data_IF_824463227971
#
_entry.id   IF_824463227971
#
_cell.length_a   1.000
_cell.length_b   1.000
_cell.length_c   1.000
_cell.angle_alpha   90.00
_cell.angle_beta   90.00
_cell.angle_gamma   90.00
#
_symmetry.space_group_name_H-M   'P 1'
#
loop_
_entity.id
_entity.type
_entity.pdbx_description
1 polymer ?
#
# COMPACT_ATOMS: atom_id res chain seq x y z
N UNK A 1 45.46 7.58 -24.61
CA UNK A 1 45.66 8.70 -24.39
C UNK A 1 44.12 9.96 -23.78
N UNK A 2 43.53 9.16 -24.92
CA UNK A 2 41.97 9.98 -24.85
C UNK A 2 41.14 9.54 -23.64
N UNK A 3 41.13 8.11 -23.48
CA UNK A 3 40.17 7.50 -22.59
C UNK A 3 41.05 7.72 -21.06
N UNK A 4 42.06 7.94 -20.57
CA UNK A 4 42.61 8.21 -19.40
C UNK A 4 42.26 10.03 -19.14
N UNK A 5 42.41 10.38 -20.00
CA UNK A 5 42.14 12.15 -19.77
C UNK A 5 40.66 12.29 -19.53
N UNK A 6 39.72 11.74 -19.95
CA UNK A 6 37.87 11.41 -20.02
C UNK A 6 37.89 11.08 -18.58
N UNK A 7 38.68 10.07 -17.96
CA UNK A 7 38.13 9.78 -16.62
C UNK A 7 38.69 10.77 -15.49
N UNK A 8 39.85 10.96 -15.97
CA UNK A 8 40.63 12.01 -15.02
C UNK A 8 39.87 12.99 -15.23
N UNK A 9 39.25 13.69 -15.88
CA UNK A 9 38.00 14.94 -16.45
C UNK A 9 36.59 14.62 -15.38
N UNK A 10 36.24 13.26 -15.72
CA UNK A 10 34.89 12.52 -14.98
C UNK A 10 35.46 12.81 -13.28
N UNK A 11 36.56 12.33 -13.03
CA UNK A 11 36.88 12.54 -11.23
C UNK A 11 37.14 13.92 -10.53
N UNK A 12 37.51 14.81 -11.53
CA UNK A 12 37.78 16.31 -11.11
C UNK A 12 36.36 16.75 -10.98
N UNK A 13 35.55 16.44 -11.94
CA UNK A 13 33.91 16.99 -12.08
C UNK A 13 33.46 17.08 -10.74
N UNK A 14 33.35 15.63 -10.20
CA UNK A 14 32.59 14.76 -8.99
C UNK A 14 33.14 15.19 -7.81
N UNK A 15 34.83 15.57 -7.74
CA UNK A 15 35.00 15.98 -6.53
C UNK A 15 35.19 18.15 -6.73
N UNK A 16 35.16 18.54 -7.18
CA UNK A 16 34.35 19.93 -7.83
C UNK A 16 32.81 20.47 -6.99
N UNK A 17 32.03 19.05 -7.54
CA UNK A 17 30.46 19.32 -7.14
C UNK A 17 30.44 19.37 -5.65
N UNK A 18 30.96 18.39 -5.02
CA UNK A 18 30.73 17.96 -3.85
C UNK A 18 31.23 19.06 -2.65
N UNK A 19 32.71 19.99 -2.83
CA UNK A 19 32.87 20.90 -2.17
C UNK A 19 32.14 22.16 -2.32
N UNK A 20 31.58 22.22 -3.61
CA UNK A 20 30.50 23.45 -4.08
C UNK A 20 29.33 23.57 -3.17
N UNK A 21 28.73 22.26 -3.38
CA UNK A 21 27.62 21.91 -2.56
C UNK A 21 27.41 21.76 -1.02
N UNK A 22 28.79 21.61 -0.80
CA UNK A 22 28.68 21.56 0.65
C UNK A 22 29.27 23.15 1.32
N UNK A 23 29.81 24.06 0.59
CA UNK A 23 30.19 25.13 0.38
C UNK A 23 28.47 25.91 0.23
N UNK A 24 27.54 25.74 0.00
CA UNK A 24 25.69 26.18 -0.26
C UNK A 24 25.08 25.47 0.39
N UNK A 25 25.59 24.51 1.74
CA UNK A 25 25.14 24.00 2.83
C UNK A 25 25.63 25.11 3.68
N UNK A 26 26.77 25.23 4.48
CA UNK A 26 26.88 25.55 5.12
C UNK A 26 26.55 27.55 4.97
N UNK A 27 26.42 28.00 3.72
CA UNK A 27 25.47 29.28 3.84
C UNK A 27 24.65 29.46 3.66
N UNK A 28 23.45 28.34 3.27
CA UNK A 28 22.30 28.21 3.28
C UNK A 28 22.21 27.71 5.07
N UNK A 29 22.69 27.53 5.90
CA UNK A 29 22.61 27.20 7.27
C UNK A 29 22.37 25.93 7.55
N UNK A 30 22.21 25.01 6.43
CA UNK A 30 22.66 23.61 7.17
C UNK A 30 23.90 23.13 6.98
N UNK A 31 23.73 23.29 8.80
CA UNK A 31 25.66 23.44 8.69
C UNK A 31 25.93 21.27 9.38
N UNK A 32 24.41 20.78 9.56
CA UNK A 32 24.41 19.75 9.86
C UNK A 32 25.18 18.61 8.73
N UNK A 33 24.06 18.67 7.03
CA UNK A 33 24.84 18.62 6.33
C UNK A 33 26.12 18.85 5.64
N UNK A 34 26.41 19.99 5.90
CA UNK A 34 27.77 20.56 5.73
C UNK A 34 28.82 19.86 6.62
N UNK A 35 28.60 19.47 7.51
CA UNK A 35 29.99 18.36 8.34
C UNK A 35 29.31 17.34 7.85
N UNK A 36 28.47 16.54 7.99
CA UNK A 36 28.32 14.95 6.83
C UNK A 36 29.04 15.14 5.92
N UNK A 37 29.10 15.75 5.29
CA UNK A 37 29.85 16.09 3.64
C UNK A 37 31.25 16.17 3.85
N UNK A 38 31.14 16.79 4.95
CA UNK A 38 33.00 17.19 5.07
C UNK A 38 33.58 16.33 5.47
N UNK A 39 33.43 16.06 6.36
CA UNK A 39 33.10 14.23 7.14
C UNK A 39 33.66 12.79 5.92
N UNK A 40 32.77 13.09 5.08
CA UNK A 40 33.15 11.98 4.64
C UNK A 40 34.00 12.37 3.47
N UNK A 41 34.25 13.72 2.39
CA UNK A 41 35.26 13.50 1.74
C UNK A 41 36.59 14.18 2.41
N UNK A 42 36.72 13.94 3.82
CA UNK A 42 37.89 13.58 4.50
C UNK A 42 38.63 12.37 4.71
N UNK A 43 37.57 11.31 4.60
CA UNK A 43 38.04 9.97 4.32
C UNK A 43 38.98 9.44 3.57
N UNK A 44 39.94 8.36 3.78
CA UNK A 44 41.05 7.84 3.25
C UNK A 44 42.12 8.33 3.59
N UNK A 45 42.61 9.58 2.69
CA UNK A 45 43.52 10.61 3.13
C UNK A 45 43.32 11.77 3.69
N UNK A 46 42.67 12.35 4.76
CA UNK A 46 42.62 13.69 5.17
C UNK A 46 43.36 14.51 5.08
N UNK A 47 45.03 14.25 4.84
CA UNK A 47 45.55 15.15 4.73
C UNK A 47 46.33 15.39 3.40
N UNK A 48 45.43 15.21 2.63
CA UNK A 48 45.52 15.72 0.77
C UNK A 48 45.24 17.05 0.43
N UNK A 49 46.43 17.33 -0.41
CA UNK A 49 45.61 19.11 -0.93
C UNK A 49 44.70 19.43 -1.33
N UNK A 50 43.95 18.04 -2.12
CA UNK A 50 43.32 18.31 -3.04
C UNK A 50 41.75 18.49 -1.88
N UNK A 51 41.54 17.66 -0.59
CA UNK A 51 41.04 18.19 0.59
C UNK A 51 40.70 18.58 1.23
N UNK A 52 41.67 20.00 1.35
CA UNK A 52 41.73 21.16 2.26
C UNK A 52 40.51 21.83 2.41
N UNK A 53 39.43 21.94 1.14
CA UNK A 53 38.73 23.28 1.70
C UNK A 53 37.21 22.18 2.17
N UNK A 54 37.43 20.60 2.28
CA UNK A 54 36.76 19.76 3.26
C UNK A 54 37.04 20.21 4.86
N UNK A 55 38.09 20.19 4.69
CA UNK A 55 39.10 21.04 6.24
C UNK A 55 38.53 22.18 7.02
N UNK A 56 38.68 23.14 5.72
CA UNK A 56 38.05 24.96 6.34
C UNK A 56 36.14 24.78 6.71
N UNK A 57 35.57 24.39 5.69
CA UNK A 57 34.18 24.05 5.38
C UNK A 57 33.81 23.06 6.45
N UNK A 58 34.51 22.35 7.05
CA UNK A 58 34.21 21.46 8.32
C UNK A 58 34.28 22.31 10.19
N UNK A 59 35.20 22.97 9.63
CA UNK A 59 35.81 24.14 11.08
C UNK A 59 34.81 25.08 11.16
N UNK A 60 34.05 25.53 10.27
CA UNK A 60 33.58 26.49 9.95
C UNK A 60 31.77 25.95 10.06
N UNK A 61 31.72 25.38 9.49
CA UNK A 61 30.47 24.37 9.51
C UNK A 61 30.01 24.13 10.89
N UNK A 62 31.03 23.39 11.73
CA UNK A 62 31.38 23.63 13.22
C UNK A 62 30.97 24.70 13.87
N UNK A 63 31.46 25.66 13.81
CA UNK A 63 31.82 26.44 14.32
C UNK A 63 30.27 27.16 14.35
N UNK A 64 29.66 27.49 13.40
CA UNK A 64 28.79 27.72 13.01
C UNK A 64 27.14 26.85 13.73
N UNK A 65 27.85 26.17 13.50
CA UNK A 65 26.85 24.99 14.14
C UNK A 65 26.23 25.23 15.60
N UNK A 66 27.45 25.22 16.03
CA UNK A 66 27.49 25.11 17.97
C UNK A 66 27.32 26.40 18.38
N UNK A 67 27.67 27.39 17.45
CA UNK A 67 27.15 29.26 18.02
C UNK A 67 25.66 29.33 17.93
N UNK A 68 24.86 28.87 16.72
CA UNK A 68 23.50 28.54 16.76
C UNK A 68 23.07 27.95 17.76
N UNK A 69 23.26 26.41 17.75
CA UNK A 69 22.89 25.74 18.68
C UNK A 69 22.37 25.84 20.10
N UNK A 70 23.67 26.67 20.59
CA UNK A 70 23.99 26.76 21.93
C UNK A 70 23.37 28.41 21.91
N UNK A 71 23.19 28.99 21.51
CA UNK A 71 22.12 30.12 21.44
C UNK A 71 20.96 30.00 22.06
N UNK A 72 20.20 29.16 20.74
CA UNK A 72 18.87 28.70 20.43
C UNK A 72 18.51 27.96 22.07
N UNK A 73 19.35 26.98 22.34
CA UNK A 73 19.20 26.39 23.28
C UNK A 73 18.71 27.27 25.17
N UNK A 74 19.70 28.84 25.07
CA UNK A 74 20.03 29.50 25.38
C UNK A 74 18.31 30.30 25.77
N UNK A 75 17.82 30.34 24.81
CA UNK A 75 16.26 30.82 24.33
C UNK A 75 15.46 30.19 24.67
N UNK A 76 15.71 28.90 24.64
CA UNK A 76 14.37 27.77 24.74
C UNK A 76 14.29 28.05 26.55
N UNK A 77 15.75 27.53 27.27
CA UNK A 77 15.39 27.66 28.47
C UNK A 77 15.18 28.42 29.14
N UNK A 78 15.65 30.17 28.56
CA UNK A 78 14.89 31.19 29.59
C UNK A 78 13.10 31.49 29.17
N UNK A 79 12.64 30.83 28.22
CA UNK A 79 11.33 30.85 27.61
C UNK A 79 10.55 30.05 28.77
N UNK A 80 11.08 29.20 29.29
CA UNK A 80 10.62 27.88 30.24
C UNK A 80 9.36 27.26 29.88
N UNK A 81 9.49 27.16 28.29
CA UNK A 81 7.99 26.32 28.07
C UNK A 81 8.33 24.98 27.64
N UNK A 82 7.71 23.93 28.61
CA UNK A 82 7.60 22.63 28.32
C UNK A 82 7.55 21.87 26.54
N UNK A 83 6.95 22.80 26.05
CA UNK A 83 6.99 22.60 24.43
C UNK A 83 8.50 22.92 23.81
N UNK A 84 9.34 23.22 24.43
CA UNK A 84 11.14 23.09 24.07
C UNK A 84 11.70 22.27 25.14
N UNK A 85 11.49 21.15 25.50
CA UNK A 85 12.12 20.42 26.46
C UNK A 85 12.40 19.03 25.50
N UNK A 86 12.20 18.85 24.71
CA UNK A 86 12.21 17.90 23.30
C UNK A 86 13.16 18.59 22.50
N UNK A 87 12.99 19.86 22.06
CA UNK A 87 14.14 20.90 21.17
C UNK A 87 15.86 20.96 22.05
N UNK A 88 15.53 21.18 23.52
CA UNK A 88 16.51 21.16 23.98
C UNK A 88 17.51 19.91 24.02
N UNK A 89 16.97 18.63 24.72
CA UNK A 89 17.37 18.00 24.23
C UNK A 89 18.05 16.84 22.90
N UNK A 90 17.32 17.21 22.07
CA UNK A 90 17.81 16.89 20.74
C UNK A 90 18.54 18.04 20.21
N UNK A 91 18.96 18.91 20.41
CA UNK A 91 19.99 20.22 20.43
C UNK A 91 21.00 19.17 21.50
N UNK A 92 21.39 19.19 22.29
CA UNK A 92 22.77 18.41 23.06
C UNK A 92 22.92 17.00 22.56
N UNK A 93 21.96 16.47 22.01
CA UNK A 93 22.26 15.36 21.49
C UNK A 93 22.74 15.42 20.34
N UNK A 94 22.86 16.40 19.19
CA UNK A 94 23.26 16.84 18.01
C UNK A 94 24.38 17.31 18.42
N UNK A 95 24.85 18.20 19.28
CA UNK A 95 25.91 18.94 19.26
C UNK A 95 26.94 17.65 19.69
N UNK A 96 26.56 17.23 20.89
CA UNK A 96 27.54 15.90 21.36
C UNK A 96 27.89 14.91 20.10
N UNK A 97 26.73 14.76 18.95
CA UNK A 97 26.88 14.01 17.81
C UNK A 97 28.34 14.29 16.70
N UNK A 98 28.05 15.60 16.48
CA UNK A 98 28.83 16.75 15.69
C UNK A 98 30.27 16.49 16.07
N UNK A 99 30.74 16.46 17.46
CA UNK A 99 31.41 16.30 17.88
C UNK A 99 32.01 14.59 17.82
N UNK A 100 31.08 13.90 17.70
CA UNK A 100 31.56 12.28 17.89
C UNK A 100 32.00 11.73 16.16
N UNK A 101 31.41 12.49 15.19
CA UNK A 101 31.51 12.63 14.08
C UNK A 101 33.06 13.15 13.52
N UNK A 102 33.44 14.09 14.37
CA UNK A 102 34.72 14.48 13.68
C UNK A 102 35.97 14.19 14.39
N UNK A 103 35.74 13.77 16.10
CA UNK A 103 36.87 13.29 17.02
C UNK A 103 37.67 12.05 15.84
N UNK A 104 37.34 11.19 15.46
CA UNK A 104 38.07 9.98 14.19
C UNK A 104 38.91 10.85 13.37
N UNK A 105 38.80 11.77 13.22
CA UNK A 105 39.74 12.53 12.06
C UNK A 105 40.10 13.37 12.32
N UNK A 106 40.59 13.66 13.96
CA UNK A 106 41.25 14.64 14.21
C UNK A 106 42.95 14.14 14.60
N UNK A 107 44.07 14.80 14.10
CA UNK A 107 44.12 16.43 14.07
C UNK A 107 44.12 16.55 12.42
N UNK A 108 43.51 17.54 11.77
CA UNK A 108 43.12 17.85 10.97
C UNK A 108 44.19 19.80 10.75
N UNK A 109 45.07 19.00 9.39
CA UNK A 109 45.91 20.49 9.43
C UNK A 109 45.36 21.30 8.13
N UNK A 110 45.59 22.89 8.32
CA UNK A 110 45.13 23.55 7.61
C UNK A 110 46.59 24.32 6.75
N UNK A 111 47.10 23.34 5.67
CA UNK A 111 48.17 23.47 5.09
C UNK A 111 48.16 24.98 4.10
N UNK A 112 47.61 25.75 3.97
CA UNK A 112 47.74 27.30 3.61
C UNK A 112 48.17 28.41 5.07
N UNK A 113 47.42 27.78 5.85
CA UNK A 113 47.93 28.66 7.20
C UNK A 113 48.65 27.86 8.39
N UNK A 114 49.38 26.89 7.72
CA UNK A 114 50.11 26.48 8.77
C UNK A 114 49.86 25.63 10.33
N UNK A 115 48.32 25.77 10.31
CA UNK A 115 48.04 25.71 11.66
C UNK A 115 47.08 24.03 11.67
N UNK A 116 46.80 23.58 13.09
CA UNK A 116 45.47 22.56 12.90
C UNK A 116 44.72 23.37 12.99
N UNK A 117 43.25 22.71 12.51
CA UNK A 117 41.79 23.47 12.54
C UNK A 117 41.42 22.99 14.04
N UNK A 118 40.57 23.91 14.59
CA UNK A 118 40.25 23.64 15.89
C UNK A 118 38.53 23.72 15.55
N UNK A 119 38.56 22.74 16.76
CA UNK A 119 37.07 22.35 16.98
C UNK A 119 37.17 22.60 18.73
N UNK A 120 36.42 23.55 19.25
CA UNK A 120 36.10 23.50 20.88
C UNK A 120 35.48 22.74 21.40
N UNK A 121 35.91 21.54 21.52
CA UNK A 121 34.71 20.81 22.30
C UNK A 121 34.47 20.70 23.29
N UNK A 122 33.17 20.34 23.56
CA UNK A 122 32.64 20.20 25.28
C UNK A 122 32.06 19.18 25.69
N UNK A 123 32.10 18.71 27.08
CA UNK A 123 31.24 17.59 27.57
C UNK A 123 30.01 18.20 27.86
N UNK A 124 28.88 17.65 27.05
CA UNK A 124 27.49 18.09 27.29
C UNK A 124 26.64 16.61 28.07
N UNK A 125 27.45 15.15 28.35
CA UNK A 125 26.75 14.60 29.17
C UNK A 125 25.45 14.51 30.11
N UNK A 126 26.33 15.92 30.70
CA UNK A 126 25.27 15.80 32.25
C UNK A 126 24.18 17.07 31.46
N UNK A 127 24.31 18.14 30.25
CA UNK A 127 23.16 18.33 29.91
C UNK A 127 22.06 17.66 28.98
N UNK A 128 22.93 16.66 28.92
CA UNK A 128 21.95 15.54 27.79
C UNK A 128 20.92 14.93 28.69
N UNK A 129 21.92 14.13 29.88
CA UNK A 129 20.98 13.26 31.40
C UNK A 129 19.86 14.20 31.54
N UNK A 130 20.08 15.29 32.52
CA UNK A 130 19.14 16.15 32.65
C UNK A 130 18.09 16.74 31.85
N UNK A 131 18.34 17.34 30.56
CA UNK A 131 17.23 17.64 29.71
C UNK A 131 16.23 16.46 29.50
N UNK A 132 17.09 15.13 29.43
CA UNK A 132 16.57 14.09 29.26
C UNK A 132 15.62 13.60 30.31
N UNK A 133 15.74 13.84 31.41
CA UNK A 133 15.12 13.60 32.54
C UNK A 133 13.73 14.38 32.93
N UNK A 134 13.85 15.52 32.42
CA UNK A 134 13.06 16.43 32.55
C UNK A 134 12.23 16.10 31.15
N UNK A 135 12.71 15.86 29.92
CA UNK A 135 11.58 15.90 29.05
C UNK A 135 10.56 14.48 29.68
N UNK A 136 11.11 13.21 29.75
CA UNK A 136 10.78 11.85 30.19
C UNK A 136 9.55 11.91 31.52
N UNK A 137 10.32 13.16 32.27
CA UNK A 137 9.37 13.82 33.41
C UNK A 137 7.95 14.30 32.74
N UNK A 138 7.91 15.02 31.91
CA UNK A 138 6.97 15.80 31.16
C UNK A 138 6.39 15.27 30.40
N UNK A 139 6.76 14.57 29.68
CA UNK A 139 6.07 13.42 28.65
C UNK A 139 5.12 12.49 29.66
N UNK A 140 5.78 12.15 30.68
CA UNK A 140 5.23 10.95 31.45
C UNK A 140 3.98 11.86 32.62
N UNK A 141 4.03 12.77 33.06
CA UNK A 141 3.12 13.90 33.62
C UNK A 141 1.72 14.21 32.57
N UNK A 142 2.27 14.87 31.41
CA UNK A 142 1.56 15.10 30.70
C UNK A 142 0.40 14.15 29.84
N UNK A 143 1.05 13.18 29.53
CA UNK A 143 0.28 11.95 29.30
C UNK A 143 -0.84 11.45 30.09
N UNK A 144 -0.36 11.38 31.45
CA UNK A 144 -1.20 10.79 32.47
C UNK A 144 -2.25 11.80 32.85
N UNK A 145 -2.65 12.90 32.50
CA UNK A 145 -3.34 14.55 32.38
C UNK A 145 -4.32 14.15 31.24
N UNK A 146 -3.65 14.24 30.23
CA UNK A 146 -4.65 13.91 29.18
C UNK A 146 -5.06 12.55 29.04
N UNK A 147 -4.40 11.17 29.69
CA UNK A 147 -5.23 9.95 29.92
C UNK A 147 -6.67 10.05 30.75
N UNK A 148 -6.85 11.16 31.31
CA UNK A 148 -8.22 11.50 32.50
C UNK A 148 -9.31 11.78 31.29
N UNK A 149 -9.08 12.25 30.22
CA UNK A 149 -9.94 13.01 29.29
C UNK A 149 -10.81 11.88 28.89
N UNK A 150 -12.25 12.36 27.86
CA UNK A 150 -12.91 11.62 26.89
C UNK A 150 -12.74 11.62 25.67
N UNK A 151 -11.97 12.65 25.95
CA UNK A 151 -11.14 12.89 24.50
C UNK A 151 -10.73 12.05 23.57
N UNK A 152 -11.23 11.39 22.77
CA UNK A 152 -10.39 10.21 21.67
C UNK A 152 -9.01 10.83 21.27
N UNK A 153 -8.89 11.92 20.58
CA UNK A 153 -8.06 12.63 20.12
C UNK A 153 -6.99 13.01 21.08
N UNK A 154 -7.45 13.88 21.75
CA UNK A 154 -6.27 13.72 22.85
C UNK A 154 -5.81 12.43 23.35
N UNK A 155 -6.61 11.44 24.23
CA UNK A 155 -5.88 10.45 24.39
C UNK A 155 -5.18 9.86 23.76
N UNK A 156 -5.38 9.79 22.21
CA UNK A 156 -4.28 9.47 21.01
C UNK A 156 -2.47 10.61 21.09
N UNK A 157 -2.72 11.66 20.86
CA UNK A 157 -1.68 12.34 21.56
C UNK A 157 -1.01 11.54 22.55
N UNK A 158 -1.33 11.60 23.71
CA UNK A 158 -0.69 10.65 25.07
C UNK A 158 -0.03 9.59 24.60
N UNK A 159 -0.84 8.45 23.58
CA UNK A 159 -0.31 7.32 23.57
C UNK A 159 1.06 7.53 22.66
N UNK A 160 1.15 9.05 21.40
CA UNK A 160 2.45 8.80 20.88
C UNK A 160 3.50 9.61 21.46
N UNK A 161 3.08 10.44 22.90
CA UNK A 161 3.59 11.11 23.77
C UNK A 161 4.54 9.89 24.51
N UNK A 162 3.82 9.00 25.43
CA UNK A 162 3.97 7.85 25.95
C UNK A 162 5.21 6.45 24.88
N UNK A 163 4.65 6.50 23.85
CA UNK A 163 5.52 5.69 22.43
C UNK A 163 6.57 6.61 22.69
N UNK A 164 6.89 7.67 22.29
CA UNK A 164 8.01 8.33 22.19
C UNK A 164 9.30 8.25 23.91
N UNK A 165 8.54 8.55 24.60
CA UNK A 165 9.13 8.34 26.07
C UNK A 165 9.87 7.08 26.59
N UNK A 166 9.23 5.84 25.90
CA UNK A 166 9.32 4.70 25.65
C UNK A 166 10.61 4.19 24.96
N UNK A 167 10.80 4.96 24.10
CA UNK A 167 11.84 5.15 22.62
C UNK A 167 13.05 5.29 23.30
N UNK A 168 12.95 6.73 24.38
CA UNK A 168 14.27 7.53 24.93
C UNK A 168 14.54 7.03 26.23
N UNK A 169 13.64 6.62 26.59
CA UNK A 169 14.02 5.73 28.13
C UNK A 169 12.92 4.50 27.94
N UNK A 170 13.12 3.65 27.49
CA UNK A 170 12.58 1.83 28.53
C UNK A 170 12.66 1.76 29.77
N UNK A 171 11.20 1.03 29.84
CA UNK A 171 11.10 1.13 31.62
C UNK A 171 10.94 1.78 32.35
N UNK A 172 10.75 3.06 31.92
CA UNK A 172 10.68 4.30 32.75
C UNK A 172 9.52 4.16 33.56
N UNK A 173 8.85 3.83 34.91
CA UNK A 173 7.92 3.54 35.48
C UNK A 173 6.92 2.51 35.09
N UNK A 174 5.84 3.23 34.75
CA UNK A 174 4.79 2.17 34.30
C UNK A 174 4.59 3.07 33.02
N UNK A 175 5.01 3.15 32.00
CA UNK A 175 4.64 3.60 30.88
C UNK A 175 3.88 2.77 29.74
N UNK A 176 4.71 1.58 29.97
CA UNK A 176 4.28 0.31 29.00
C UNK A 176 2.66 0.20 29.55
N UNK A 177 2.01 0.26 30.38
CA UNK A 177 0.85 0.02 31.21
C UNK A 177 -0.20 1.15 30.50
N UNK A 178 0.55 2.48 30.81
CA UNK A 178 0.03 3.64 30.10
C UNK A 178 -0.70 3.74 29.16
N UNK A 179 0.47 2.98 28.13
CA UNK A 179 0.52 2.71 26.48
C UNK A 179 -0.66 1.86 25.78
N UNK A 180 -0.69 1.09 26.98
CA UNK A 180 -2.01 -0.17 26.26
C UNK A 180 -3.32 1.01 27.08
N UNK A 181 -3.29 1.50 28.12
CA UNK A 181 -4.59 2.10 28.65
C UNK A 181 -5.01 3.37 27.23
N UNK A 182 -4.41 3.86 27.18
CA UNK A 182 -4.42 4.75 25.67
C UNK A 182 -4.45 4.29 24.77
N UNK A 183 -4.24 3.29 24.04
CA UNK A 183 -4.60 2.38 23.00
C UNK A 183 -6.11 2.13 23.15
N UNK A 184 -6.55 1.72 24.54
CA UNK A 184 -8.34 0.51 24.64
C UNK A 184 -8.75 1.69 24.70
N UNK A 185 -8.79 3.43 25.38
CA UNK A 185 -9.22 4.27 25.10
C UNK A 185 -9.00 5.17 24.56
N UNK A 186 -8.35 5.51 23.73
CA UNK A 186 -8.02 5.93 22.25
C UNK A 186 -8.96 5.31 21.37
N UNK A 187 -9.00 3.97 20.96
CA UNK A 187 -9.46 2.97 20.10
C UNK A 187 -10.85 3.53 20.04
N UNK A 188 -11.30 3.93 18.64
CA UNK A 188 -12.60 3.43 17.90
C UNK A 188 -13.63 2.00 17.89
N UNK A 189 -14.68 2.11 18.78
CA UNK A 189 -14.99 0.48 18.63
C UNK A 189 -16.52 0.59 17.92
N UNK A 190 -16.69 -0.42 16.77
CA UNK A 190 -17.42 -0.09 16.00
C UNK A 190 -18.42 -1.62 16.09
N UNK A 191 -19.62 -1.73 16.30
CA UNK A 191 -20.54 -2.78 16.31
C UNK A 191 -21.30 -2.78 14.46
N UNK A 192 -20.60 -3.82 14.09
CA UNK A 192 -21.17 -4.64 13.16
C UNK A 192 -22.73 -5.27 12.92
N UNK A 193 -23.89 -4.85 12.13
CA UNK A 193 -24.53 -6.10 12.37
C UNK A 193 -25.36 -5.74 10.55
N UNK A 194 -26.36 -7.21 10.35
CA UNK A 194 -27.34 -6.93 9.30
C UNK A 194 -28.27 -6.41 9.69
N UNK A 195 -29.35 -6.42 8.29
CA UNK A 195 -30.54 -6.45 8.66
C UNK A 195 -31.19 -6.64 7.22
N UNK A 196 -32.00 -7.90 7.46
CA UNK A 196 -32.75 -8.17 6.34
C UNK A 196 -34.01 -7.47 5.88
N UNK A 197 -34.74 -6.76 5.12
CA UNK A 197 -35.76 -5.99 4.72
C UNK A 197 -36.26 -6.41 3.09
N UNK A 198 -35.77 -7.73 2.94
CA UNK A 198 -35.86 -8.69 1.69
C UNK A 198 -37.48 -9.44 2.20
N UNK A 199 -38.05 -9.86 1.02
CA UNK A 199 -39.00 -10.90 1.30
C UNK A 199 -38.60 -11.96 1.02
N UNK A 200 -37.08 -12.40 1.10
CA UNK A 200 -36.21 -13.81 1.31
C UNK A 200 -35.82 -14.26 2.40
N UNK A 201 -35.60 -15.04 2.30
CA UNK A 201 -34.84 -15.55 3.56
C UNK A 201 -33.04 -15.70 3.00
N UNK A 202 -32.18 -15.06 3.88
CA UNK A 202 -30.73 -14.08 3.52
C UNK A 202 -29.72 -16.01 4.17
N UNK A 203 -29.50 -16.73 3.31
CA UNK A 203 -28.61 -17.77 3.81
C UNK A 203 -27.92 -17.41 5.15
N UNK A 204 -27.95 -18.12 6.03
CA UNK A 204 -27.07 -18.03 7.48
C UNK A 204 -25.35 -18.12 6.89
N UNK A 205 -25.13 -18.62 6.29
CA UNK A 205 -23.61 -19.09 6.15
C UNK A 205 -22.88 -17.48 5.36
N UNK A 206 -23.96 -16.54 4.77
CA UNK A 206 -23.72 -15.55 4.02
C UNK A 206 -24.04 -14.51 5.40
N UNK A 207 -24.09 -14.47 6.13
CA UNK A 207 -24.71 -13.65 7.10
C UNK A 207 -23.58 -13.75 8.14
N UNK A 208 -23.53 -14.68 8.50
CA UNK A 208 -22.13 -15.16 9.07
C UNK A 208 -20.88 -14.30 8.42
N UNK A 209 -20.66 -14.88 6.89
CA UNK A 209 -19.05 -14.30 6.09
C UNK A 209 -19.39 -13.11 6.14
N UNK A 210 -20.90 -12.42 6.26
CA UNK A 210 -20.65 -10.90 5.88
C UNK A 210 -20.05 -10.33 7.25
N UNK A 211 -20.44 -11.26 8.70
CA UNK A 211 -20.33 -10.39 9.83
C UNK A 211 -18.65 -10.33 10.41
N UNK A 212 -17.98 -11.97 9.57
CA UNK A 212 -16.94 -12.06 10.44
C UNK A 212 -15.50 -10.77 10.12
N UNK A 213 -15.82 -9.73 10.15
CA UNK A 213 -14.43 -8.57 10.03
C UNK A 213 -13.47 -8.92 10.24
N UNK A 214 -13.44 -9.84 11.71
CA UNK A 214 -12.24 -10.29 12.44
C UNK A 214 -11.56 -10.63 11.83
N UNK A 215 -11.41 -11.43 10.48
CA UNK A 215 -10.29 -12.43 10.02
C UNK A 215 -10.08 -11.45 8.58
N UNK A 216 -11.15 -10.68 8.43
CA UNK A 216 -10.32 -9.49 7.18
C UNK A 216 -9.31 -8.44 7.22
N UNK A 217 -8.66 -8.17 8.27
CA UNK A 217 -7.75 -6.91 8.71
C UNK A 217 -8.11 -5.76 8.73
N UNK A 218 -10.04 -5.41 8.88
CA UNK A 218 -10.47 -4.23 8.84
C UNK A 218 -9.90 -3.50 9.85
N UNK A 219 -9.54 -4.00 10.95
CA UNK A 219 -9.18 -2.99 12.16
C UNK A 219 -7.74 -2.19 11.99
N UNK A 220 -7.85 -1.55 12.18
CA UNK A 220 -6.14 0.11 12.16
C UNK A 220 -5.86 -0.06 13.53
N UNK A 221 -4.79 0.53 13.68
CA UNK A 221 -4.52 1.12 14.86
C UNK A 221 -5.27 1.72 15.80
N UNK A 222 -6.48 2.05 15.29
CA UNK A 222 -7.60 3.48 16.08
C UNK A 222 -8.94 2.68 15.73
N UNK A 223 -9.47 1.59 15.26
CA UNK A 223 -10.31 1.51 14.59
C UNK A 223 -10.80 0.04 15.45
N UNK A 224 -11.99 -0.41 15.34
CA UNK A 224 -11.85 -1.92 15.96
C UNK A 224 -13.19 -2.45 15.48
N UNK A 225 -13.50 -3.51 15.01
CA UNK A 225 -14.56 -3.43 14.44
C UNK A 225 -15.28 -5.16 14.82
N UNK A 226 -16.43 -5.49 15.53
CA UNK A 226 -17.05 -6.57 16.40
C UNK A 226 -18.20 -6.87 15.51
N UNK A 227 -18.60 -8.40 15.02
CA UNK A 227 -19.91 -8.47 14.64
C UNK A 227 -21.13 -8.68 15.66
N UNK A 228 -20.16 -8.95 16.84
CA UNK A 228 -20.91 -9.44 18.33
C UNK A 228 -20.20 -8.48 19.55
N UNK A 229 -21.68 -8.05 20.39
CA UNK A 229 -21.16 -6.82 21.01
C UNK A 229 -20.76 -7.09 22.56
N UNK A 230 -19.36 -7.59 22.59
CA UNK A 230 -18.38 -7.29 23.62
C UNK A 230 -18.92 -6.66 25.16
N UNK A 231 -19.14 -7.51 26.06
CA UNK A 231 -19.37 -6.92 27.52
C UNK A 231 -18.27 -5.61 27.91
N UNK A 232 -18.34 -5.04 28.44
CA UNK A 232 -17.77 -3.66 28.59
C UNK A 232 -16.87 -2.79 28.03
N UNK A 233 -17.11 -3.10 26.72
CA UNK A 233 -16.88 -2.06 25.38
C UNK A 233 -18.41 -1.29 25.05
N UNK A 234 -18.03 0.33 25.02
CA UNK A 234 -18.97 1.05 24.88
C UNK A 234 -18.53 1.43 23.08
N UNK A 235 -19.32 1.01 22.35
CA UNK A 235 -19.50 1.30 21.18
C UNK A 235 -19.77 2.56 20.32
N UNK A 236 -18.91 3.27 19.88
CA UNK A 236 -18.75 4.83 19.37
C UNK A 236 -19.89 4.78 17.75
N UNK A 237 -19.95 3.17 16.96
CA UNK A 237 -20.03 3.94 16.23
C UNK A 237 -21.25 2.59 15.84
N UNK A 238 -22.05 2.59 15.12
CA UNK A 238 -22.61 1.36 13.89
C UNK A 238 -22.26 1.28 12.47
N UNK A 239 -22.04 -0.16 11.74
CA UNK A 239 -22.09 -0.14 10.48
C UNK A 239 -23.36 -0.98 10.29
N UNK A 240 -24.35 -0.51 9.71
CA UNK A 240 -25.18 -1.88 9.70
C UNK A 240 -25.63 -1.93 7.91
N UNK A 241 -25.52 -2.83 7.78
CA UNK A 241 -25.63 -3.78 6.25
C UNK A 241 -27.17 -3.68 6.51
N UNK A 242 -28.09 -2.93 5.52
CA UNK A 242 -28.97 -3.57 5.46
C UNK A 242 -29.72 -4.33 4.18
N UNK A 243 -30.04 -5.60 3.36
CA UNK A 243 -30.58 -5.99 2.65
C UNK A 243 -31.81 -5.84 2.09
N UNK A 244 -31.69 -4.97 0.94
CA UNK A 244 -33.01 -4.05 0.61
C UNK A 244 -33.71 -5.04 -0.76
N UNK A 245 -33.08 -5.96 -1.11
CA UNK A 245 -33.55 -6.70 -2.26
C UNK A 245 -33.20 -8.07 -2.62
N UNK A 246 -33.52 -8.59 -3.16
CA UNK A 246 -32.97 -10.04 -3.96
C UNK A 246 -33.85 -10.12 -5.22
N UNK A 247 -33.36 -10.12 -6.32
CA UNK A 247 -34.03 -10.50 -7.63
C UNK A 247 -33.08 -11.67 -7.99
N UNK A 248 -33.98 -12.38 -8.31
CA UNK A 248 -33.89 -14.18 -9.65
C UNK A 248 -34.35 -14.10 -10.67
N UNK A 249 -33.22 -14.36 -11.36
CA UNK A 249 -34.39 -14.76 -12.93
C UNK A 249 -34.95 -15.35 -12.68
N UNK A 250 -35.77 -15.98 -13.75
CA UNK A 250 -36.31 -17.77 -13.75
C UNK A 250 -35.05 -17.83 -15.02
N UNK A 251 -35.22 -19.45 -14.88
CA UNK A 251 -34.04 -20.14 -15.61
C UNK A 251 -34.34 -19.52 -16.82
N UNK A 252 -33.41 -19.42 -17.68
CA UNK A 252 -33.51 -19.46 -19.38
C UNK A 252 -32.85 -20.59 -19.97
N UNK A 253 -33.51 -20.82 -21.13
CA UNK A 253 -33.19 -21.92 -21.84
C UNK A 253 -33.01 -21.18 -23.75
N UNK A 254 -32.14 -20.78 -24.20
CA UNK A 254 -32.56 -20.77 -25.60
C UNK A 254 -31.61 -21.36 -26.73
N UNK A 255 -32.65 -21.85 -27.63
CA UNK A 255 -31.98 -22.65 -28.72
C UNK A 255 -32.05 -21.99 -30.01
N UNK A 256 -30.58 -22.25 -30.29
CA UNK A 256 -30.23 -21.88 -32.10
C UNK A 256 -29.75 -22.69 -32.83
N UNK A 257 -30.16 -22.90 -33.91
CA UNK A 257 -29.35 -23.41 -35.27
C UNK A 257 -29.03 -23.21 -36.20
N UNK A 258 -27.74 -23.34 -36.49
CA UNK A 258 -27.27 -23.18 -37.84
C UNK A 258 -26.55 -23.86 -38.36
N UNK A 259 -25.84 -22.97 -39.85
CA UNK A 259 -25.04 -24.09 -40.92
C UNK A 259 -24.01 -23.40 -41.05
N UNK A 260 -23.01 -24.14 -41.43
CA UNK A 260 -21.63 -23.51 -41.71
C UNK A 260 -21.10 -24.61 -42.99
N UNK A 261 -20.47 -23.93 -43.42
CA UNK A 261 -20.01 -24.51 -44.62
C UNK A 261 -17.94 -24.15 -44.58
N UNK A 262 -17.06 -25.21 -45.22
CA UNK A 262 -15.90 -24.89 -45.62
C UNK A 262 -15.37 -25.94 -46.91
N UNK A 263 -14.49 -25.12 -47.58
CA UNK A 263 -13.93 -25.95 -48.46
C UNK A 263 -12.33 -26.08 -47.72
N UNK A 264 -12.58 -27.75 -47.52
CA UNK A 264 -10.93 -28.27 -47.45
C UNK A 264 -9.99 -29.00 -48.11
N UNK A 265 -9.14 -28.81 -48.77
CA UNK A 265 -8.37 -30.06 -49.64
C UNK A 265 -8.39 -31.10 -48.94
N UNK A 266 -9.04 -31.71 -50.12
CA UNK A 266 -9.29 -33.73 -49.48
C UNK A 266 -8.22 -34.77 -50.55
N UNK A 267 -7.16 -33.66 -50.17
CA UNK A 267 -6.31 -34.80 -51.06
C UNK A 267 -5.72 -33.59 -52.51
N UNK A 268 -5.46 -35.11 -52.98
CA UNK A 268 -4.72 -34.11 -54.54
C UNK A 268 -5.04 -34.81 -55.91
N UNK A 269 -5.98 -34.69 -57.26
CA UNK A 269 -5.80 -35.10 -58.06
C UNK A 269 -5.37 -34.76 -58.90
N UNK A 270 -5.38 -35.29 -60.41
CA UNK A 270 -4.34 -35.28 -61.93
C UNK A 270 -5.18 -34.18 -62.13
N UNK A 271 -4.64 -33.33 -62.69
CA UNK A 271 -5.19 -31.86 -63.33
C UNK A 271 -5.85 -33.03 -64.89
N UNK A 272 -6.86 -32.51 -65.20
CA UNK A 272 -7.24 -33.02 -66.84
C UNK A 272 -7.40 -32.00 -67.98
N UNK A 273 -6.89 -32.39 -68.78
CA UNK A 273 -7.20 -31.21 -69.49
C UNK A 273 -8.50 -31.20 -70.29
N UNK A 274 -8.96 -30.24 -71.67
CA UNK A 274 -10.17 -30.44 -72.45
C UNK A 274 -11.08 -31.08 -72.97
N UNK A 275 -10.34 -32.12 -72.90
CA UNK A 275 -10.30 -33.80 -73.41
C UNK A 275 -10.44 -35.12 -72.43
N UNK A 276 -10.15 -34.58 -71.32
CA UNK A 276 -10.03 -35.58 -70.25
C UNK A 276 -8.94 -36.36 -69.81
N UNK A 277 -7.59 -35.88 -70.72
CA UNK A 277 -6.89 -36.57 -70.42
C UNK A 277 -5.18 -36.37 -69.02
N UNK A 278 -4.77 -36.99 -68.43
CA UNK A 278 -4.12 -36.17 -67.48
C UNK A 278 -2.84 -35.46 -67.93
N UNK A 279 -3.34 -34.07 -67.11
CA UNK A 279 -2.18 -33.50 -67.72
C UNK A 279 -0.58 -33.69 -66.95
N UNK A 280 0.34 -34.11 -67.81
CA UNK A 280 2.11 -34.35 -67.43
C UNK A 280 2.96 -33.25 -67.39
N UNK A 281 3.71 -32.94 -66.41
CA UNK A 281 4.89 -31.96 -66.17
C UNK A 281 5.79 -31.57 -67.26
N UNK A 282 7.06 -31.14 -67.32
CA UNK A 282 7.85 -31.29 -68.40
C UNK A 282 8.83 -32.90 -68.46
N UNK A 283 8.92 -33.37 -67.20
CA UNK A 283 9.28 -34.75 -66.93
C UNK A 283 8.73 -35.74 -66.66
N UNK A 284 7.23 -35.99 -67.26
CA UNK A 284 6.16 -37.32 -67.84
C UNK A 284 5.57 -37.59 -66.59
N UNK A 285 5.64 -36.62 -65.45
CA UNK A 285 4.94 -37.02 -64.31
C UNK A 285 3.31 -35.81 -64.05
N UNK A 286 2.39 -36.38 -63.64
CA UNK A 286 0.93 -36.11 -63.61
C UNK A 286 1.21 -34.37 -62.78
N UNK A 287 0.12 -34.02 -63.59
CA UNK A 287 0.23 -32.21 -62.84
C UNK A 287 -0.83 -33.04 -61.54
N UNK A 288 -0.29 -32.68 -60.12
CA UNK A 288 -1.38 -32.65 -58.96
C UNK A 288 -2.23 -31.24 -58.73
N UNK A 289 -3.18 -30.89 -58.72
CA UNK A 289 -4.17 -30.01 -58.04
C UNK A 289 -5.02 -30.29 -56.33
N UNK A 290 -4.76 -29.36 -56.25
CA UNK A 290 -5.83 -29.56 -54.85
C UNK A 290 -6.90 -30.16 -54.85
N UNK A 291 -7.73 -31.20 -54.40
CA UNK A 291 -9.11 -31.92 -54.48
C UNK A 291 -9.86 -31.02 -53.52
N UNK A 292 -10.01 -29.41 -54.04
CA UNK A 292 -10.97 -29.26 -52.70
C UNK A 292 -12.60 -29.55 -52.73
N UNK A 293 -12.80 -30.05 -51.68
CA UNK A 293 -14.37 -30.41 -51.10
C UNK A 293 -15.05 -29.74 -49.92
N UNK A 294 -16.02 -29.45 -50.15
CA UNK A 294 -17.57 -28.83 -49.45
C UNK A 294 -17.18 -29.87 -48.28
N UNK A 295 -17.57 -29.44 -47.07
CA UNK A 295 -17.41 -29.87 -45.75
C UNK A 295 -18.66 -28.70 -45.36
N UNK A 296 -19.49 -29.68 -44.78
CA UNK A 296 -20.95 -28.92 -44.39
C UNK A 296 -21.20 -29.36 -42.86
N UNK A 297 -21.78 -28.31 -41.60
CA UNK A 297 -22.28 -28.82 -40.21
C UNK A 297 -23.09 -28.04 -40.06
N UNK A 298 -24.44 -28.62 -39.54
CA UNK A 298 -25.46 -28.21 -38.53
C UNK A 298 -24.97 -28.25 -37.45
N UNK A 299 -25.59 -26.99 -36.72
CA UNK A 299 -24.99 -26.91 -35.13
C UNK A 299 -26.16 -26.43 -34.74
N UNK A 300 -26.29 -27.02 -33.38
CA UNK A 300 -27.68 -26.61 -32.45
C UNK A 300 -27.24 -26.13 -30.98
N UNK A 301 -26.96 -24.76 -30.77
CA UNK A 301 -26.39 -23.96 -29.92
C UNK A 301 -27.62 -24.64 -28.26
N UNK A 302 -27.37 -24.39 -27.42
CA UNK A 302 -27.86 -24.26 -26.20
C UNK A 302 -27.53 -23.23 -25.17
N UNK A 303 -28.02 -22.15 -24.95
CA UNK A 303 -27.58 -21.56 -23.78
C UNK A 303 -28.27 -21.26 -22.80
N UNK A 304 -27.79 -21.35 -21.91
CA UNK A 304 -28.41 -21.51 -20.30
C UNK A 304 -28.15 -20.29 -19.31
N UNK A 305 -28.95 -19.29 -18.83
CA UNK A 305 -28.64 -18.19 -18.63
C UNK A 305 -29.50 -18.12 -16.64
N UNK A 306 -28.88 -17.62 -16.09
CA UNK A 306 -29.73 -17.53 -14.31
C UNK A 306 -29.05 -16.50 -13.94
N UNK A 307 -29.41 -15.67 -13.32
CA UNK A 307 -29.25 -14.35 -12.74
C UNK A 307 -29.78 -14.10 -11.64
N UNK A 308 -28.87 -13.66 -10.38
CA UNK A 308 -29.53 -13.42 -8.72
C UNK A 308 -28.33 -12.12 -8.50
N UNK A 309 -29.16 -11.00 -8.25
CA UNK A 309 -28.49 -9.74 -7.90
C UNK A 309 -29.42 -9.14 -6.87
N UNK A 310 -28.47 -9.09 -5.79
CA UNK A 310 -28.41 -8.48 -4.17
C UNK A 310 -28.40 -6.99 -4.36
N UNK A 311 -29.14 -6.11 -3.69
CA UNK A 311 -29.03 -4.94 -3.46
C UNK A 311 -29.20 -4.78 -1.66
N UNK A 312 -28.55 -3.94 -1.25
CA UNK A 312 -28.01 -3.44 0.26
C UNK A 312 -27.58 -2.29 0.03
N UNK A 313 -27.61 -1.31 1.48
CA UNK A 313 -26.88 -0.33 1.70
C UNK A 313 -26.04 -0.51 2.76
N UNK A 314 -25.34 0.24 2.98
CA UNK A 314 -24.62 0.47 4.02
C UNK A 314 -24.79 1.71 5.21
N UNK A 315 -25.08 1.89 6.33
CA UNK A 315 -25.62 2.99 7.15
C UNK A 315 -24.76 2.70 8.14
N UNK A 316 -23.88 4.25 8.57
CA UNK A 316 -22.85 4.42 9.22
C UNK A 316 -23.57 5.14 10.52
N UNK A 317 -23.07 4.74 11.53
CA UNK A 317 -24.22 5.41 12.84
C UNK A 317 -23.06 6.12 13.81
N UNK A 318 -23.27 7.17 14.59
CA UNK A 318 -22.56 7.92 15.61
C UNK A 318 -23.74 7.18 16.59
N UNK A 319 -22.95 6.43 17.47
CA UNK A 319 -24.23 5.92 18.66
C UNK A 319 -24.06 6.67 20.26
N UNK A 320 -22.62 7.70 20.01
CA UNK A 320 -22.79 8.69 21.12
C UNK A 320 -24.13 9.86 21.03
N UNK A 321 -24.90 9.81 19.58
CA UNK A 321 -25.78 10.88 19.39
C UNK A 321 -27.10 10.53 18.45
N UNK A 322 -26.95 8.90 18.15
CA UNK A 322 -27.78 8.23 17.49
C UNK A 322 -27.74 8.55 16.10
N UNK A 323 -26.91 9.63 15.35
CA UNK A 323 -26.83 10.19 13.87
C UNK A 323 -26.69 9.52 13.01
N UNK A 324 -27.44 9.32 11.91
CA UNK A 324 -26.66 8.87 10.99
C UNK A 324 -25.75 9.85 10.05
N UNK A 325 -24.27 8.73 9.96
CA UNK A 325 -23.11 10.04 9.45
C UNK A 325 -23.35 9.85 7.84
N UNK A 326 -23.25 8.48 7.52
CA UNK A 326 -23.66 8.44 5.57
C UNK A 326 -24.24 7.15 5.62
N UNK A 327 -24.57 7.50 3.71
CA UNK A 327 -25.16 6.10 4.06
C UNK A 327 -24.66 5.93 2.16
N UNK A 328 -24.45 4.61 2.15
CA UNK A 328 -23.64 3.98 0.63
C UNK A 328 -24.86 2.95 0.23
N UNK A 329 -25.35 3.12 -0.79
CA UNK A 329 -25.46 1.92 -1.52
C UNK A 329 -24.34 0.87 -2.16
N UNK A 330 -24.81 -0.46 -1.56
CA UNK A 330 -24.01 -1.30 -2.43
C UNK A 330 -24.78 -2.92 -2.96
N UNK A 331 -24.45 -2.83 -3.84
CA UNK A 331 -25.36 -3.54 -4.91
C UNK A 331 -24.02 -5.21 -5.67
N UNK A 332 -24.76 -6.29 -5.66
CA UNK A 332 -24.02 -7.18 -6.31
C UNK A 332 -25.01 -8.13 -7.44
N UNK A 333 -24.03 -8.60 -8.52
CA UNK A 333 -24.91 -9.53 -9.20
C UNK A 333 -23.99 -10.60 -9.46
N UNK A 334 -24.40 -12.22 -9.66
CA UNK A 334 -24.22 -12.98 -10.08
C UNK A 334 -24.93 -13.93 -11.04
N UNK A 335 -23.86 -13.41 -12.26
CA UNK A 335 -24.81 -14.86 -13.80
C UNK A 335 -23.99 -16.10 -13.73
N UNK A 336 -25.17 -16.88 -13.90
CA UNK A 336 -24.90 -18.36 -14.60
C UNK A 336 -24.75 -18.54 -15.29
N UNK A 337 -24.41 -18.85 -16.49
CA UNK A 337 -24.00 -19.14 -18.06
C UNK A 337 -23.21 -20.17 -18.63
N UNK A 338 -24.11 -20.75 -18.91
CA UNK A 338 -23.56 -22.31 -19.82
C UNK A 338 -23.91 -22.39 -21.09
N UNK A 339 -22.81 -22.71 -22.35
CA UNK A 339 -22.99 -22.53 -23.44
C UNK A 339 -22.35 -23.98 -24.23
N UNK A 340 -23.26 -25.02 -24.95
CA UNK A 340 -23.19 -26.28 -25.05
C UNK A 340 -23.73 -26.34 -26.52
N UNK A 341 -23.32 -27.11 -27.45
CA UNK A 341 -23.52 -27.22 -28.18
C UNK A 341 -23.70 -28.67 -29.53
N UNK A 342 -24.72 -29.05 -29.91
CA UNK A 342 -24.13 -30.46 -30.77
C UNK A 342 -24.26 -30.59 -32.05
N UNK A 343 -24.05 -30.47 -32.97
CA UNK A 343 -23.22 -30.75 -34.22
C UNK A 343 -24.00 -32.46 -34.87
N UNK A 344 -24.37 -31.95 -36.92
CA UNK A 344 -24.47 -32.74 -37.18
C UNK A 344 -23.45 -32.52 -38.23
N UNK A 345 -22.85 -33.33 -39.20
CA UNK A 345 -21.83 -33.29 -40.02
C UNK A 345 -20.36 -32.92 -39.34
N UNK A 346 -19.33 -32.29 -40.58
CA UNK A 346 -18.02 -32.17 -40.07
C UNK A 346 -17.85 -31.17 -39.31
N UNK A 347 -17.26 -31.13 -38.20
CA UNK A 347 -16.78 -30.59 -37.35
C UNK A 347 -15.87 -29.57 -37.85
N UNK A 348 -14.81 -29.85 -38.99
CA UNK A 348 -14.12 -29.06 -39.47
C UNK A 348 -14.15 -27.60 -40.34
N UNK A 349 -15.73 -27.86 -40.81
CA UNK A 349 -16.35 -27.09 -41.36
C UNK A 349 -16.87 -25.58 -40.41
N UNK A 350 -16.53 -25.90 -39.03
CA UNK A 350 -16.70 -24.41 -38.09
C UNK A 350 -15.17 -24.20 -37.15
N UNK A 351 -14.89 -23.16 -36.85
CA UNK A 351 -13.62 -22.46 -36.63
C UNK A 351 -13.55 -23.48 -35.27
N UNK A 352 -11.59 -23.90 -35.01
CA UNK A 352 -11.41 -24.29 -34.07
C UNK A 352 -12.08 -24.42 -32.35
N UNK A 353 -11.60 -22.44 -32.36
CA UNK A 353 -12.21 -22.28 -31.63
C UNK A 353 -14.03 -22.44 -30.84
N UNK A 354 -14.29 -23.05 -31.70
CA UNK A 354 -16.19 -23.29 -31.17
C UNK A 354 -15.83 -24.69 -30.91
N UNK A 355 -14.53 -25.82 -31.34
CA UNK A 355 -15.10 -26.93 -30.51
C UNK A 355 -15.49 -27.37 -29.02
N UNK A 356 -14.84 -26.20 -28.11
CA UNK A 356 -15.12 -26.07 -26.97
C UNK A 356 -16.39 -26.53 -26.59
N UNK A 357 -17.73 -25.46 -26.86
CA UNK A 357 -18.63 -25.80 -26.97
C UNK A 357 -19.15 -27.31 -27.37
N UNK A 358 -18.88 -28.45 -28.07
CA UNK A 358 -18.89 -29.27 -28.42
C UNK A 358 -18.57 -30.69 -27.28
N UNK A 359 -17.76 -29.68 -26.38
CA UNK A 359 -17.23 -30.81 -25.32
C UNK A 359 -17.96 -30.62 -24.07
N UNK A 360 -18.91 -29.41 -24.13
CA UNK A 360 -19.46 -28.89 -23.16
C UNK A 360 -20.98 -29.57 -23.32
N UNK A 361 -21.62 -29.88 -21.89
CA UNK A 361 -22.73 -30.64 -21.54
C UNK A 361 -23.84 -29.46 -20.83
N UNK A 362 -25.18 -29.81 -21.07
CA UNK A 362 -25.95 -29.12 -20.01
C UNK A 362 -25.78 -29.30 -18.27
N UNK A 363 -25.63 -28.54 -18.00
CA UNK A 363 -25.55 -28.33 -16.36
C UNK A 363 -26.87 -28.45 -15.76
N UNK A 364 -27.13 -28.52 -14.23
CA UNK A 364 -28.28 -28.44 -13.70
C UNK A 364 -27.68 -26.60 -13.14
N UNK A 365 -29.16 -25.97 -13.24
CA UNK A 365 -29.35 -24.63 -13.07
C UNK A 365 -28.98 -24.87 -11.38
N UNK A 366 -27.85 -23.21 -11.00
CA UNK A 366 -27.62 -23.23 -9.44
C UNK A 366 -29.11 -22.96 -8.79
N UNK A 367 -28.91 -23.57 -7.45
CA UNK A 367 -30.07 -23.23 -6.56
C UNK A 367 -30.12 -21.78 -6.57
N UNK A 368 -31.36 -21.24 -6.24
CA UNK A 368 -31.35 -19.55 -5.37
C UNK A 368 -30.09 -19.74 -4.76
N UNK A 369 -30.54 -20.38 -3.51
CA UNK A 369 -29.73 -19.96 -2.29
C UNK A 369 -28.10 -19.77 -2.30
N UNK A 370 -27.85 -21.00 -3.46
CA UNK A 370 -26.19 -20.50 -4.13
C UNK A 370 -26.15 -19.84 -4.76
N UNK A 371 -26.74 -19.28 -5.58
CA UNK A 371 -26.38 -17.66 -6.53
C UNK A 371 -27.02 -16.59 -5.40
N UNK A 372 -27.54 -16.38 -4.45
CA UNK A 372 -27.18 -15.20 -3.27
C UNK A 372 -26.18 -15.35 -2.32
N UNK A 373 -26.20 -16.71 -2.26
CA UNK A 373 -24.36 -16.94 -1.53
C UNK A 373 -23.32 -16.30 -2.41
N UNK A 374 -23.35 -16.56 -3.51
CA UNK A 374 -22.19 -15.91 -4.78
C UNK A 374 -22.34 -14.87 -4.89
N UNK A 375 -23.10 -14.06 -4.99
CA UNK A 375 -23.45 -12.65 -4.73
C UNK A 375 -23.36 -12.02 -3.81
N UNK A 376 -23.47 -12.42 -2.39
CA UNK A 376 -23.27 -12.23 -1.16
C UNK A 376 -21.52 -11.91 -0.83
N UNK A 377 -21.08 -12.93 -1.70
CA UNK A 377 -19.15 -12.62 -1.51
C UNK A 377 -18.82 -12.16 -2.58
N UNK A 378 -19.27 -11.31 -3.24
CA UNK A 378 -18.67 -10.11 -4.05
C UNK A 378 -19.70 -9.15 -3.62
N UNK A 379 -20.71 -8.80 -2.83
CA UNK A 379 -21.32 -7.77 -1.64
C UNK A 379 -20.43 -7.71 -1.09
N UNK A 380 -19.59 -8.72 -0.01
CA UNK A 380 -18.95 -8.72 1.02
C UNK A 380 -17.38 -7.61 0.40
N UNK A 381 -16.60 -8.62 -0.74
CA UNK A 381 -15.62 -7.55 -1.14
C UNK A 381 -15.69 -6.18 -1.07
N UNK A 382 -17.11 -5.75 -2.03
CA UNK A 382 -17.21 -4.27 -1.59
C UNK A 382 -17.50 -3.53 -0.92
N UNK A 383 -18.08 -4.35 0.26
CA UNK A 383 -18.42 -3.74 1.77
C UNK A 383 -16.81 -3.49 2.50
N UNK A 384 -16.10 -4.10 2.08
CA UNK A 384 -14.51 -4.31 2.41
C UNK A 384 -13.85 -2.75 2.36
N UNK A 385 -14.11 -2.87 0.41
CA UNK A 385 -13.51 -1.43 0.14
C UNK A 385 -13.88 -0.47 0.50
N UNK A 386 -15.31 -0.62 0.23
CA UNK A 386 -16.07 0.75 0.97
C UNK A 386 -15.40 1.41 2.64
N UNK A 387 -15.41 0.38 3.22
CA UNK A 387 -15.47 0.43 5.00
C UNK A 387 -13.72 1.49 4.63
N UNK A 388 -12.38 0.41 3.50
CA UNK A 388 -11.55 1.00 3.69
C UNK A 388 -11.40 2.59 3.35
N UNK A 389 -11.94 3.05 2.22
CA UNK A 389 -12.25 4.50 1.64
C UNK A 389 -12.88 4.99 2.73
N UNK A 390 -13.97 4.74 3.45
CA UNK A 390 -14.73 5.75 4.09
C UNK A 390 -14.67 5.42 5.73
N UNK A 391 -13.72 6.01 6.16
CA UNK A 391 -13.47 6.06 7.69
C UNK A 391 -14.33 6.87 9.07
N UNK A 392 -15.11 6.45 9.71
CA UNK A 392 -15.71 7.06 10.50
C UNK A 392 -15.54 8.09 11.01
N UNK A 393 -13.71 8.14 11.12
CA UNK A 393 -13.48 10.14 11.85
C UNK A 393 -12.20 9.78 10.50
N UNK A 394 -12.56 11.16 10.44
CA UNK A 394 -11.31 11.98 8.82
C UNK A 394 -10.36 12.45 9.44
#
# INVERSE_FOLDING_TARGET
MKKTTLLLSFFLIITACGVKQTRELVTSGDYDAAIRNSVEGLQGNKNAKSKQDYVYLLEEAFAKAKERDTRDIQSWFKDANPRNLEKIYNTYVQLNYRQEQIRPLLPLRLLKEGRDAKFPFEDYTDEIVSSKNALCKYLYDNSKALLVTKDKMTIRRAYDDLMYLESINPGFKDTSKLIEEARSKGTDYVNVYTKNETNMAIPVRLENDLLDFSTYGLNDKWTVYHSNRVKGIDYDYGLIVTFRDIKISPEQQKEKQFEKEKQIKDGVKNLLDSKGNVVKDSLGNPIKVDNMKTIRISIFEFSQLKSCQVTAKVDYINFKNNQLLETFPLSSEFVFSNIFATYKGDKRACEDTYYSNFDRKAVPFPANEQMIYDAGNDLKNKLKDLIAQHKFRK
#
